data_IF_820436225588
#
_entry.id   IF_820436225588
#
_cell.length_a   1.000
_cell.length_b   1.000
_cell.length_c   1.000
_cell.angle_alpha   90.00
_cell.angle_beta   90.00
_cell.angle_gamma   90.00
#
_symmetry.space_group_name_H-M   'P 1'
#
loop_
_entity.id
_entity.type
_entity.pdbx_description
1 polymer ?
#
# COMPACT_ATOMS: atom_id res chain seq x y z
N UNK A 1 -51.47 15.94 -47.41
CA UNK A 1 -51.46 14.57 -46.39
C UNK A 1 -50.28 15.44 -45.48
N UNK A 2 -51.02 16.30 -44.34
CA UNK A 2 -50.05 16.76 -43.01
C UNK A 2 -48.99 15.79 -42.38
N UNK A 3 -47.87 16.01 -42.00
CA UNK A 3 -47.31 15.29 -41.13
C UNK A 3 -47.67 16.05 -40.09
N UNK A 4 -48.42 15.47 -38.51
CA UNK A 4 -48.31 15.91 -37.82
C UNK A 4 -46.79 16.18 -37.14
N UNK A 5 -47.15 17.13 -36.53
CA UNK A 5 -45.87 17.42 -35.09
C UNK A 5 -46.12 16.19 -34.41
N UNK A 6 -45.05 15.28 -33.80
CA UNK A 6 -45.39 14.48 -32.42
C UNK A 6 -45.22 15.26 -31.31
N UNK A 7 -45.81 16.07 -30.64
CA UNK A 7 -45.54 16.23 -29.50
C UNK A 7 -45.49 15.44 -28.60
N UNK A 8 -43.69 15.58 -28.12
CA UNK A 8 -43.51 14.71 -26.99
C UNK A 8 -43.55 15.21 -25.53
N UNK A 9 -44.38 14.97 -24.95
CA UNK A 9 -44.47 15.44 -23.49
C UNK A 9 -43.58 15.99 -22.90
N UNK A 10 -43.58 17.72 -22.60
CA UNK A 10 -42.80 18.40 -21.74
C UNK A 10 -42.12 17.11 -20.08
N UNK A 11 -41.12 16.43 -20.82
CA UNK A 11 -40.38 15.75 -19.36
C UNK A 11 -39.57 16.90 -19.29
N UNK A 12 -39.90 17.67 -18.33
CA UNK A 12 -39.19 18.61 -17.21
C UNK A 12 -37.48 18.01 -17.30
N UNK A 13 -36.94 19.02 -18.23
CA UNK A 13 -35.41 18.81 -17.55
C UNK A 13 -35.53 18.92 -16.28
N UNK A 14 -35.20 17.95 -15.32
CA UNK A 14 -35.21 17.79 -14.23
C UNK A 14 -34.20 18.16 -13.37
N UNK A 15 -32.44 18.02 -14.37
CA UNK A 15 -31.52 18.08 -14.05
C UNK A 15 -31.11 19.65 -14.21
N UNK A 16 -31.46 19.93 -15.51
CA UNK A 16 -31.27 21.59 -15.76
C UNK A 16 -31.85 22.30 -15.19
N UNK A 17 -33.08 21.52 -14.15
CA UNK A 17 -34.00 22.83 -12.99
C UNK A 17 -33.12 22.95 -12.07
N UNK A 18 -32.05 22.08 -11.74
CA UNK A 18 -31.11 22.63 -10.54
C UNK A 18 -30.60 23.67 -10.09
N UNK A 19 -30.32 24.41 -9.44
CA UNK A 19 -29.08 25.06 -8.67
C UNK A 19 -27.66 25.30 -9.70
N UNK A 20 -27.36 25.98 -9.82
CA UNK A 20 -25.95 26.32 -10.56
C UNK A 20 -24.71 25.72 -9.91
N UNK A 21 -25.22 25.65 -8.21
CA UNK A 21 -23.82 25.31 -7.49
C UNK A 21 -23.78 23.64 -7.65
N UNK A 22 -24.72 23.11 -7.74
CA UNK A 22 -25.45 21.59 -7.64
C UNK A 22 -25.31 21.13 -9.34
N UNK A 23 -25.13 21.97 -10.50
CA UNK A 23 -24.90 21.13 -11.65
C UNK A 23 -23.34 21.53 -11.44
N UNK A 24 -22.85 22.43 -11.28
CA UNK A 24 -20.98 22.59 -10.54
C UNK A 24 -20.86 21.32 -10.39
N UNK A 25 -21.03 21.36 -9.21
CA UNK A 25 -20.75 19.76 -8.47
C UNK A 25 -21.00 18.52 -9.56
N UNK A 26 -22.26 18.55 -9.92
CA UNK A 26 -22.20 17.18 -11.16
C UNK A 26 -21.49 17.03 -12.02
N UNK A 27 -21.15 18.36 -12.36
CA UNK A 27 -20.34 18.64 -13.59
C UNK A 27 -18.65 18.03 -13.51
N UNK A 28 -18.30 18.39 -11.96
CA UNK A 28 -16.90 17.89 -11.17
C UNK A 28 -16.43 16.41 -10.82
N UNK A 29 -18.09 15.70 -11.11
CA UNK A 29 -18.21 14.31 -11.32
C UNK A 29 -17.49 13.53 -12.26
N UNK A 30 -17.58 13.77 -12.90
CA UNK A 30 -17.10 13.32 -14.43
C UNK A 30 -15.75 14.23 -14.97
N UNK A 31 -15.19 13.28 -15.64
CA UNK A 31 -14.06 13.57 -16.49
C UNK A 31 -14.08 15.26 -17.17
N UNK A 32 -13.34 16.46 -17.12
CA UNK A 32 -13.48 17.55 -17.56
C UNK A 32 -13.56 17.13 -19.19
N UNK A 33 -13.13 16.75 -19.92
CA UNK A 33 -14.07 16.90 -21.63
C UNK A 33 -15.26 16.48 -21.68
N UNK A 34 -15.58 15.75 -20.70
CA UNK A 34 -17.38 14.91 -20.56
C UNK A 34 -18.08 16.56 -20.13
N UNK A 35 -17.54 16.98 -18.81
CA UNK A 35 -18.08 17.89 -18.88
C UNK A 35 -18.13 19.66 -19.35
N UNK A 36 -16.82 19.76 -20.51
CA UNK A 36 -17.26 20.73 -20.92
C UNK A 36 -17.78 20.11 -22.41
N UNK A 37 -17.88 19.10 -22.81
CA UNK A 37 -18.82 18.76 -23.95
C UNK A 37 -20.43 19.07 -23.54
N UNK A 38 -20.92 18.75 -22.32
CA UNK A 38 -21.89 19.07 -21.87
C UNK A 38 -22.34 20.62 -21.77
N UNK A 39 -21.59 21.04 -20.99
CA UNK A 39 -22.06 22.69 -21.02
C UNK A 39 -21.80 23.13 -22.78
N UNK A 40 -20.99 22.49 -23.90
CA UNK A 40 -21.01 23.22 -24.68
C UNK A 40 -22.19 22.75 -25.64
N UNK A 41 -22.94 21.71 -25.55
CA UNK A 41 -24.67 21.06 -25.73
C UNK A 41 -25.81 21.75 -25.20
N UNK A 42 -25.73 22.18 -24.17
CA UNK A 42 -26.92 22.79 -23.61
C UNK A 42 -26.73 24.12 -23.37
N UNK A 43 -27.77 25.19 -23.82
CA UNK A 43 -27.83 26.86 -23.32
C UNK A 43 -27.70 27.04 -21.76
N UNK A 44 -28.38 25.82 -21.25
CA UNK A 44 -28.41 26.34 -19.69
C UNK A 44 -27.21 25.95 -19.36
N UNK A 45 -26.20 24.92 -19.32
CA UNK A 45 -25.19 24.52 -18.91
C UNK A 45 -23.63 25.12 -19.68
N UNK A 46 -24.01 25.61 -20.86
CA UNK A 46 -22.75 26.66 -21.29
C UNK A 46 -21.58 27.64 -20.25
N UNK A 47 -22.25 28.45 -19.29
CA UNK A 47 -21.32 28.86 -18.36
C UNK A 47 -21.01 28.33 -16.95
N UNK A 48 -21.62 26.64 -16.85
CA UNK A 48 -21.46 26.32 -15.77
C UNK A 48 -20.11 25.54 -15.43
N UNK A 49 -19.19 25.41 -16.34
CA UNK A 49 -17.75 25.33 -16.37
C UNK A 49 -17.14 25.86 -15.49
N UNK A 50 -17.51 27.07 -14.92
CA UNK A 50 -16.20 28.09 -14.49
C UNK A 50 -16.85 27.33 -13.13
N UNK A 51 -18.09 26.49 -12.85
CA UNK A 51 -17.99 25.57 -11.26
C UNK A 51 -17.40 24.56 -11.72
N UNK A 52 -17.02 24.28 -12.10
CA UNK A 52 -16.27 23.27 -12.05
C UNK A 52 -14.79 23.20 -11.19
N UNK A 53 -14.85 22.34 -10.07
CA UNK A 53 -13.62 22.27 -9.14
C UNK A 53 -12.43 21.27 -8.78
N UNK A 54 -13.31 19.93 -9.71
CA UNK A 54 -12.23 19.04 -10.16
C UNK A 54 -11.77 18.75 -11.61
N UNK A 55 -10.56 19.05 -11.90
CA UNK A 55 -10.01 18.66 -13.20
C UNK A 55 -9.33 17.55 -13.47
N UNK A 56 -9.81 17.06 -14.46
CA UNK A 56 -9.13 15.35 -14.75
C UNK A 56 -8.82 15.77 -16.38
N UNK A 57 -7.52 15.72 -16.40
CA UNK A 57 -7.20 15.37 -17.84
C UNK A 57 -6.40 13.99 -18.25
N UNK A 58 -7.08 13.22 -18.58
CA UNK A 58 -6.55 11.77 -18.92
C UNK A 58 -7.00 11.65 -20.49
N UNK A 59 -5.19 11.26 -21.22
CA UNK A 59 -5.33 11.13 -22.25
C UNK A 59 -5.76 9.58 -22.94
N UNK A 60 -5.83 8.97 -22.32
CA UNK A 60 -6.70 7.39 -22.62
C UNK A 60 -7.91 7.47 -22.83
N UNK A 61 -8.81 8.36 -22.53
CA UNK A 61 -10.02 9.16 -23.44
C UNK A 61 -9.85 8.95 -24.67
N UNK A 62 -8.55 9.74 -25.57
CA UNK A 62 -8.46 9.90 -26.91
C UNK A 62 -8.33 8.47 -27.69
N UNK A 63 -7.82 7.32 -26.72
CA UNK A 63 -7.82 6.09 -27.70
C UNK A 63 -8.86 5.19 -28.32
N UNK A 64 -10.04 5.94 -27.57
CA UNK A 64 -10.95 4.59 -28.20
C UNK A 64 -11.69 5.37 -29.64
N UNK A 65 -11.63 7.02 -29.60
CA UNK A 65 -11.63 7.73 -30.69
C UNK A 65 -11.25 7.78 -32.21
N UNK A 66 -10.03 7.65 -32.08
CA UNK A 66 -9.24 8.02 -33.24
C UNK A 66 -8.08 7.28 -33.35
N UNK A 67 -7.85 6.18 -34.28
CA UNK A 67 -6.92 5.29 -34.72
C UNK A 67 -5.89 5.44 -35.61
N UNK A 68 -6.33 7.02 -36.45
CA UNK A 68 -6.02 7.10 -37.73
C UNK A 68 -4.80 8.39 -37.70
N UNK A 69 -4.26 8.98 -36.94
CA UNK A 69 -3.51 10.02 -36.73
C UNK A 69 -2.50 10.12 -35.45
N UNK A 70 -1.53 9.47 -35.27
CA UNK A 70 -0.43 9.41 -34.42
C UNK A 70 0.88 10.57 -34.00
N UNK A 71 0.87 11.08 -35.09
CA UNK A 71 2.26 12.59 -34.99
C UNK A 71 1.49 13.68 -34.58
N UNK A 72 0.01 14.04 -34.12
CA UNK A 72 -0.70 15.52 -33.74
C UNK A 72 -1.32 15.45 -32.42
N UNK A 73 -1.59 14.29 -31.68
CA UNK A 73 -1.70 13.78 -30.47
C UNK A 73 -1.87 14.75 -29.30
N UNK A 74 -0.65 15.17 -28.81
CA UNK A 74 0.19 16.05 -27.67
C UNK A 74 -0.38 16.99 -28.17
N UNK A 75 -0.68 18.18 -28.97
CA UNK A 75 -0.79 19.06 -29.27
C UNK A 75 -2.48 19.39 -28.55
N UNK A 76 -3.38 18.43 -29.50
CA UNK A 76 -4.79 18.86 -29.36
C UNK A 76 -5.19 18.36 -27.53
N UNK A 77 -4.30 17.67 -27.28
CA UNK A 77 -4.35 17.83 -25.84
C UNK A 77 -4.05 19.29 -24.58
N UNK A 78 -3.14 19.23 -25.14
CA UNK A 78 -2.62 21.03 -24.71
C UNK A 78 -3.37 22.17 -24.68
N UNK A 79 -3.71 22.02 -26.26
CA UNK A 79 -4.69 23.26 -26.57
C UNK A 79 -6.28 23.10 -25.54
N UNK A 80 -6.78 22.03 -25.50
CA UNK A 80 -8.07 21.59 -24.54
C UNK A 80 -7.91 22.10 -23.28
N UNK A 81 -6.46 21.70 -22.74
CA UNK A 81 -6.12 21.98 -21.09
C UNK A 81 -5.77 23.39 -21.27
N UNK A 82 -5.17 23.94 -22.16
CA UNK A 82 -4.87 25.30 -22.06
C UNK A 82 -6.20 26.03 -22.30
N UNK A 83 -7.24 26.02 -22.46
CA UNK A 83 -8.48 26.29 -23.27
C UNK A 83 -9.04 26.30 -21.80
N UNK A 84 -9.48 25.20 -21.47
CA UNK A 84 -9.84 25.31 -19.98
C UNK A 84 -9.40 25.69 -18.72
N UNK A 85 -8.12 25.90 -18.62
CA UNK A 85 -7.52 26.27 -17.71
C UNK A 85 -7.75 27.70 -17.69
N UNK A 86 -7.67 28.54 -18.96
CA UNK A 86 -8.47 30.06 -19.27
C UNK A 86 -9.63 30.17 -18.71
N UNK A 87 -10.74 29.21 -19.32
CA UNK A 87 -11.97 29.36 -18.84
C UNK A 87 -11.97 29.13 -17.29
N UNK A 88 -11.08 28.86 -16.55
CA UNK A 88 -11.05 28.56 -15.10
C UNK A 88 -10.09 29.67 -14.12
N UNK A 89 -9.81 30.27 -14.76
CA UNK A 89 -9.22 31.76 -14.23
C UNK A 89 -9.63 32.74 -13.31
N UNK A 90 -10.70 32.41 -12.33
CA UNK A 90 -10.93 33.14 -11.14
C UNK A 90 -11.82 31.80 -10.14
N UNK A 91 -11.74 30.85 -10.40
CA UNK A 91 -12.32 29.80 -9.73
C UNK A 91 -11.60 28.50 -8.63
N UNK A 92 -11.95 28.80 -7.55
CA UNK A 92 -10.94 27.76 -6.92
C UNK A 92 -10.94 26.44 -6.80
N UNK A 93 -9.74 25.70 -7.67
CA UNK A 93 -9.90 24.36 -7.86
C UNK A 93 -9.54 23.46 -6.97
N UNK A 94 -10.16 22.31 -6.78
CA UNK A 94 -9.99 21.43 -5.40
C UNK A 94 -8.98 20.62 -5.50
N UNK A 95 -9.23 20.16 -7.08
CA UNK A 95 -8.40 18.57 -7.69
C UNK A 95 -7.85 19.29 -8.88
N UNK A 96 -6.91 18.74 -9.06
CA UNK A 96 -6.05 18.74 -10.54
C UNK A 96 -5.65 17.69 -11.32
N UNK A 97 -6.52 16.82 -11.91
CA UNK A 97 -5.29 15.49 -12.13
C UNK A 97 -4.81 15.33 -13.48
N UNK A 98 -3.71 15.09 -14.24
CA UNK A 98 -3.07 14.89 -15.43
C UNK A 98 -2.46 13.72 -15.40
N UNK A 99 -2.81 13.01 -16.30
CA UNK A 99 -1.99 11.81 -16.99
C UNK A 99 -1.73 11.92 -18.55
N UNK A 100 -0.07 11.82 -19.26
CA UNK A 100 0.02 12.27 -20.22
C UNK A 100 0.76 10.98 -20.56
N UNK A 101 0.87 10.58 -21.79
CA UNK A 101 1.76 9.84 -22.30
C UNK A 101 2.62 10.15 -23.20
N UNK A 102 2.64 11.25 -23.74
CA UNK A 102 3.55 12.55 -24.99
C UNK A 102 5.01 13.33 -24.08
N UNK A 103 5.68 12.39 -24.62
CA UNK A 103 7.11 13.22 -24.39
C UNK A 103 6.98 14.88 -24.75
N UNK A 104 6.06 15.49 -25.63
CA UNK A 104 6.19 16.36 -26.69
C UNK A 104 5.57 17.76 -25.88
N UNK A 105 4.90 17.10 -24.72
CA UNK A 105 4.36 18.39 -23.66
C UNK A 105 5.04 19.41 -22.60
N UNK A 106 6.37 18.77 -22.41
CA UNK A 106 7.29 19.11 -21.27
C UNK A 106 6.89 20.63 -20.80
N UNK A 107 7.17 22.00 -21.56
CA UNK A 107 7.00 22.96 -21.62
C UNK A 107 5.37 23.62 -21.14
N UNK A 108 4.80 22.75 -22.15
CA UNK A 108 3.14 23.00 -21.60
C UNK A 108 2.35 22.70 -19.81
N UNK A 109 3.19 20.98 -19.60
CA UNK A 109 2.98 20.44 -18.82
C UNK A 109 3.23 21.50 -16.82
N UNK A 110 4.55 22.36 -17.11
CA UNK A 110 4.89 22.98 -16.22
C UNK A 110 3.94 24.38 -16.02
N UNK A 111 3.30 24.36 -17.43
CA UNK A 111 2.00 25.64 -17.22
C UNK A 111 0.81 26.07 -16.83
N UNK A 112 0.76 23.96 -16.71
CA UNK A 112 -0.59 23.62 -16.36
C UNK A 112 -0.75 23.58 -15.34
N UNK A 113 0.64 23.06 -14.37
CA UNK A 113 1.11 22.93 -13.25
C UNK A 113 1.42 24.05 -12.27
N UNK A 114 1.41 25.31 -13.01
CA UNK A 114 1.79 26.64 -12.44
C UNK A 114 0.14 27.39 -12.65
N UNK A 115 -0.51 27.20 -13.47
CA UNK A 115 -1.57 27.93 -13.50
C UNK A 115 -2.69 27.41 -12.61
N UNK A 116 -2.37 25.60 -12.29
CA UNK A 116 -3.49 25.06 -11.18
C UNK A 116 -2.73 25.51 -10.03
N UNK A 117 -1.60 25.89 -9.70
CA UNK A 117 -1.33 26.01 -8.14
C UNK A 117 -1.65 27.79 -8.36
N UNK A 118 -1.41 28.52 -9.00
CA UNK A 118 -2.36 30.24 -9.21
C UNK A 118 -3.53 30.01 -8.49
N UNK A 119 -4.48 29.07 -8.82
CA UNK A 119 -5.85 28.87 -8.72
C UNK A 119 -6.37 28.22 -7.54
N UNK A 120 -5.37 27.71 -6.54
CA UNK A 120 -5.16 27.46 -4.80
C UNK A 120 -5.70 25.83 -5.06
N UNK A 121 -4.92 25.18 -6.11
CA UNK A 121 -5.30 23.44 -5.92
C UNK A 121 -4.87 23.37 -4.58
N UNK A 122 -5.19 21.99 -4.04
CA UNK A 122 -5.19 21.44 -2.24
C UNK A 122 -4.76 20.00 -3.04
N UNK A 123 -5.38 19.34 -4.16
CA UNK A 123 -4.89 18.43 -4.60
C UNK A 123 -4.20 18.48 -6.09
N UNK A 124 -2.62 17.71 -6.07
CA UNK A 124 -2.41 17.33 -7.32
C UNK A 124 -2.07 16.11 -8.10
N UNK A 125 -2.56 15.34 -8.82
CA UNK A 125 -2.29 13.99 -9.41
C UNK A 125 -1.88 14.33 -10.15
N UNK A 126 -0.58 13.70 -11.05
CA UNK A 126 0.82 13.69 -12.14
C UNK A 126 0.93 12.06 -12.18
N UNK A 127 0.62 11.47 -13.71
CA UNK A 127 0.96 10.63 -14.26
C UNK A 127 1.36 10.95 -15.79
N UNK A 128 3.23 10.55 -15.60
CA UNK A 128 3.55 11.30 -16.73
C UNK A 128 4.82 10.04 -17.09
N UNK A 129 4.53 9.75 -18.08
CA UNK A 129 5.61 8.40 -18.93
C UNK A 129 7.10 8.62 -19.24
N UNK A 130 7.24 10.12 -19.47
CA UNK A 130 8.42 10.54 -19.65
C UNK A 130 9.52 11.22 -18.49
N UNK A 131 10.29 11.49 -18.71
CA UNK A 131 11.67 11.76 -17.15
C UNK A 131 11.00 13.32 -17.35
N UNK A 132 10.77 14.31 -16.25
CA UNK A 132 10.38 15.48 -16.47
C UNK A 132 10.83 15.91 -14.30
N UNK A 133 11.27 16.97 -14.60
CA UNK A 133 11.45 18.11 -13.05
C UNK A 133 10.38 18.10 -12.85
N UNK A 134 10.31 18.19 -11.21
CA UNK A 134 9.15 18.83 -10.14
C UNK A 134 9.06 20.33 -10.84
N UNK A 135 8.38 21.00 -11.27
CA UNK A 135 8.56 22.77 -11.30
C UNK A 135 8.80 22.95 -9.28
N UNK A 136 9.52 24.09 -9.12
CA UNK A 136 9.96 24.31 -8.24
C UNK A 136 9.10 25.16 -7.20
N UNK A 137 7.56 25.23 -7.93
CA UNK A 137 6.39 26.31 -7.45
C UNK A 137 5.13 25.20 -6.83
N UNK A 138 5.47 24.06 -7.36
CA UNK A 138 5.08 22.84 -6.47
C UNK A 138 5.71 22.57 -5.32
N UNK A 139 6.78 22.65 -5.02
CA UNK A 139 7.67 22.05 -3.76
C UNK A 139 7.23 23.46 -3.27
N UNK A 140 7.24 24.67 -3.52
CA UNK A 140 6.73 25.58 -2.35
C UNK A 140 5.54 26.09 -2.18
N UNK A 141 4.69 25.11 -2.88
CA UNK A 141 2.98 25.28 -2.46
C UNK A 141 2.85 25.81 -1.20
N UNK A 142 1.66 26.82 -0.65
CA UNK A 142 0.98 26.86 0.40
C UNK A 142 -0.12 26.38 0.77
N UNK A 143 -1.17 25.72 -0.54
CA UNK A 143 -1.91 25.48 -0.67
C UNK A 143 -2.50 24.38 -0.76
N UNK A 144 -1.40 23.14 -1.54
CA UNK A 144 -1.01 22.36 -1.92
C UNK A 144 -1.07 20.99 -0.08
N UNK A 145 -2.54 20.19 -0.47
CA UNK A 145 -2.75 19.66 0.75
C UNK A 145 -1.66 17.83 0.43
N UNK A 146 -2.45 17.45 -0.62
CA UNK A 146 -2.40 16.19 -1.24
C UNK A 146 -1.52 16.00 -2.79
N UNK A 147 -0.26 15.73 -2.60
CA UNK A 147 0.49 14.84 -3.88
C UNK A 147 0.21 13.94 -4.10
N UNK A 148 -0.18 13.48 -5.29
CA UNK A 148 0.62 11.87 -6.02
C UNK A 148 1.11 12.13 -7.42
N UNK A 149 2.51 11.05 -7.39
CA UNK A 149 2.75 11.27 -8.47
C UNK A 149 3.27 9.83 -8.80
N UNK A 150 2.92 9.49 -10.00
CA UNK A 150 2.88 8.07 -11.06
C UNK A 150 3.99 8.39 -12.41
N UNK A 151 4.78 7.46 -12.26
CA UNK A 151 5.47 7.51 -13.12
C UNK A 151 6.55 8.71 -13.55
N UNK A 152 7.77 8.34 -14.07
CA UNK A 152 8.83 9.30 -14.42
C UNK A 152 9.82 9.28 -12.96
N UNK A 153 10.99 9.73 -14.14
CA UNK A 153 11.71 10.60 -12.79
C UNK A 153 11.76 11.64 -12.90
N UNK A 154 12.10 12.36 -11.48
CA UNK A 154 12.20 13.67 -11.19
C UNK A 154 13.45 13.70 -10.24
N UNK A 155 14.41 13.79 -11.11
CA UNK A 155 16.16 14.31 -10.43
C UNK A 155 15.65 15.93 -10.39
N UNK A 156 15.94 16.35 -8.97
CA UNK A 156 15.56 17.70 -9.47
C UNK A 156 17.45 18.42 -9.20
N UNK A 157 17.24 19.38 -10.15
CA UNK A 157 18.58 20.43 -9.77
C UNK A 157 18.51 20.86 -8.78
N UNK A 158 18.98 20.58 -8.26
CA UNK A 158 19.56 21.82 -6.52
C UNK A 158 18.47 22.79 -6.53
N UNK A 159 17.66 22.28 -5.32
CA UNK A 159 16.92 23.51 -4.40
C UNK A 159 17.99 24.78 -3.82
N UNK A 160 17.13 25.49 -3.86
CA UNK A 160 17.50 26.45 -2.78
C UNK A 160 17.93 26.49 -1.43
N UNK A 161 19.01 26.27 -0.68
CA UNK A 161 19.30 26.06 0.63
C UNK A 161 18.24 26.60 1.60
N UNK A 162 17.74 26.30 2.77
CA UNK A 162 16.72 26.62 3.30
C UNK A 162 15.37 26.25 2.94
N UNK A 163 14.99 26.53 2.00
CA UNK A 163 13.73 26.78 1.01
C UNK A 163 12.86 25.89 2.00
N UNK A 164 11.68 26.10 2.44
CA UNK A 164 10.73 25.16 3.36
C UNK A 164 9.70 24.36 2.37
N UNK A 165 9.99 23.24 2.25
CA UNK A 165 9.23 22.42 1.35
C UNK A 165 8.24 22.24 1.69
N UNK A 166 7.10 22.24 0.89
CA UNK A 166 5.43 21.61 0.52
C UNK A 166 5.13 21.95 2.47
N UNK A 167 4.83 23.30 2.48
CA UNK A 167 4.73 23.78 3.73
C UNK A 167 2.98 23.44 4.46
N UNK A 168 2.44 23.18 3.45
CA UNK A 168 0.51 22.67 3.61
C UNK A 168 0.49 21.32 3.52
N UNK A 169 1.30 20.41 2.64
CA UNK A 169 1.12 19.20 2.30
C UNK A 169 1.26 18.27 3.61
N UNK A 170 -0.10 17.23 3.53
CA UNK A 170 -0.03 16.52 4.88
C UNK A 170 -0.28 14.81 4.20
N UNK A 171 -0.58 15.06 2.72
CA UNK A 171 -0.06 13.28 1.71
C UNK A 171 0.39 13.50 0.67
N UNK A 172 2.01 12.56 0.41
CA UNK A 172 2.42 12.11 0.03
C UNK A 172 2.41 11.09 -0.18
N UNK A 173 2.23 11.13 -1.94
CA UNK A 173 1.96 9.77 -2.71
C UNK A 173 2.84 9.46 -3.63
N UNK A 174 4.05 8.39 -3.95
CA UNK A 174 5.07 8.28 -5.35
C UNK A 174 4.67 6.96 -5.50
N UNK A 175 4.22 6.83 -6.84
CA UNK A 175 3.81 5.20 -7.87
C UNK A 175 5.22 5.46 -8.84
N UNK A 176 6.11 4.35 -8.60
CA UNK A 176 7.45 4.05 -9.09
C UNK A 176 7.39 5.24 -9.58
N UNK A 177 8.75 6.04 -8.92
CA UNK A 177 8.66 7.41 -9.14
C UNK A 177 10.25 7.29 -8.24
N UNK A 178 11.34 8.20 -8.96
CA UNK A 178 12.30 8.06 -8.73
C UNK A 178 12.15 9.84 -8.45
N UNK A 179 11.77 9.73 -6.71
CA UNK A 179 12.23 11.43 -5.86
C UNK A 179 13.03 11.57 -5.08
N UNK A 180 14.64 12.06 -5.46
CA UNK A 180 15.21 12.28 -4.85
C UNK A 180 15.61 13.93 -3.54
N UNK A 181 14.47 14.21 -3.66
CA UNK A 181 13.84 15.29 -2.15
C UNK A 181 13.96 14.50 -0.91
N UNK A 182 13.75 13.24 -1.21
CA UNK A 182 12.97 13.09 0.57
C UNK A 182 14.62 12.35 0.82
N UNK A 183 15.86 12.23 -0.01
CA UNK A 183 16.59 11.04 0.55
C UNK A 183 18.39 12.47 1.21
N UNK A 184 17.75 13.38 1.23
CA UNK A 184 18.71 14.16 1.76
C UNK A 184 18.43 14.33 3.05
N UNK A 185 19.00 14.59 4.00
CA UNK A 185 19.30 14.29 5.66
C UNK A 185 19.04 15.90 5.86
N UNK A 186 19.30 16.66 4.79
CA UNK A 186 19.76 18.81 5.37
C UNK A 186 18.35 19.26 4.86
N UNK A 187 17.86 18.82 4.17
CA UNK A 187 16.44 20.04 3.65
C UNK A 187 15.19 19.23 3.85
N UNK A 188 14.55 17.95 4.62
CA UNK A 188 13.25 17.80 4.44
C UNK A 188 12.60 17.92 5.99
N UNK A 189 12.21 19.36 6.25
CA UNK A 189 11.11 20.15 6.82
C UNK A 189 9.97 20.24 5.89
N UNK A 190 9.05 18.84 5.45
CA UNK A 190 7.64 19.11 5.33
C UNK A 190 6.97 19.19 7.01
N UNK A 191 6.51 20.37 7.35
CA UNK A 191 6.54 20.32 8.53
C UNK A 191 5.07 19.95 9.04
N UNK A 192 4.17 19.26 8.27
CA UNK A 192 2.76 19.35 8.19
C UNK A 192 2.51 17.85 7.88
N UNK A 193 3.52 17.38 7.18
CA UNK A 193 3.62 16.12 6.52
C UNK A 193 3.00 14.85 7.18
N UNK A 194 1.48 14.47 7.23
CA UNK A 194 1.36 13.39 8.31
C UNK A 194 0.97 11.63 7.53
N UNK A 195 1.19 11.88 6.22
CA UNK A 195 1.22 10.38 5.44
C UNK A 195 2.19 10.79 4.27
N UNK A 196 3.14 9.45 4.13
CA UNK A 196 3.50 9.04 3.03
C UNK A 196 3.59 7.60 2.80
N UNK A 197 3.42 7.38 1.40
CA UNK A 197 3.14 6.29 0.47
C UNK A 197 3.83 6.11 -0.63
N UNK A 198 4.96 4.97 -0.69
CA UNK A 198 6.02 4.96 -1.44
C UNK A 198 5.52 3.26 -2.00
N UNK A 199 5.41 3.18 -3.53
CA UNK A 199 4.75 1.96 -4.26
C UNK A 199 5.96 1.91 -5.50
N UNK A 200 7.19 0.88 -5.35
CA UNK A 200 7.59 0.58 -6.72
C UNK A 200 7.49 -0.83 -7.01
N UNK A 201 6.82 -0.66 -7.80
CA UNK A 201 6.48 -2.13 -8.53
C UNK A 201 6.76 -2.71 -9.67
N UNK A 202 7.83 -1.37 -10.12
CA UNK A 202 8.50 -1.69 -11.86
C UNK A 202 9.98 -1.93 -11.38
N UNK A 203 10.44 -2.96 -11.55
CA UNK A 203 11.73 -3.68 -10.95
C UNK A 203 12.91 -2.84 -11.70
N UNK A 204 12.81 -2.72 -12.50
CA UNK A 204 13.61 -1.74 -13.68
C UNK A 204 13.74 -0.18 -13.33
N UNK A 205 12.96 0.55 -13.01
CA UNK A 205 12.31 1.86 -12.91
C UNK A 205 12.45 2.15 -11.05
N UNK A 206 12.78 1.47 -10.00
CA UNK A 206 12.76 1.71 -8.89
C UNK A 206 13.59 2.70 -8.75
N UNK A 207 13.08 4.26 -8.10
CA UNK A 207 13.39 5.07 -7.92
C UNK A 207 13.25 5.47 -6.41
N UNK A 208 12.93 4.74 -5.31
CA UNK A 208 13.03 4.92 -3.79
C UNK A 208 14.10 4.45 -3.44
N UNK A 209 15.16 5.84 -2.59
CA UNK A 209 16.62 6.02 -2.54
C UNK A 209 16.49 4.82 -1.00
N UNK A 210 15.21 4.21 -0.54
CA UNK A 210 15.75 3.81 0.76
C UNK A 210 15.34 4.38 2.19
N UNK A 211 15.16 5.82 1.74
CA UNK A 211 15.28 6.74 2.82
C UNK A 211 14.14 6.89 3.23
N UNK A 212 13.71 7.51 4.50
CA UNK A 212 12.28 8.27 4.78
C UNK A 212 12.71 9.12 6.17
N UNK A 213 13.07 10.34 6.35
CA UNK A 213 12.58 11.04 7.73
C UNK A 213 11.72 12.33 7.43
N UNK A 214 10.94 12.43 8.93
CA UNK A 214 10.33 13.27 9.12
C UNK A 214 9.66 12.87 10.70
N UNK A 215 9.45 14.16 11.15
CA UNK A 215 9.11 14.43 13.04
C UNK A 215 7.28 14.87 12.92
N UNK A 216 6.49 15.31 11.84
CA UNK A 216 5.09 15.11 11.43
C UNK A 216 4.51 14.15 10.95
N UNK A 217 5.09 13.09 10.22
CA UNK A 217 4.51 12.06 9.56
C UNK A 217 4.34 11.08 10.78
N UNK A 218 3.20 10.47 10.81
CA UNK A 218 2.10 9.76 11.65
C UNK A 218 2.35 7.79 10.50
N UNK A 219 1.76 8.59 9.12
CA UNK A 219 1.32 6.80 8.72
C UNK A 219 2.30 6.77 7.11
N UNK A 220 2.95 5.33 7.30
CA UNK A 220 4.06 5.45 5.84
C UNK A 220 3.53 3.92 5.67
N UNK A 221 3.25 3.85 4.22
CA UNK A 221 3.06 2.81 3.17
C UNK A 221 4.48 2.62 2.42
N UNK A 222 4.61 1.52 2.28
CA UNK A 222 6.04 1.66 1.70
C UNK A 222 5.87 -0.09 0.93
N UNK A 223 5.70 -0.21 -0.20
CA UNK A 223 6.26 -1.27 -1.72
C UNK A 223 7.16 -1.25 -2.23
N UNK A 224 8.22 -1.86 -2.04
CA UNK A 224 8.99 -1.91 -3.25
C UNK A 224 9.55 -3.46 -3.80
N UNK A 225 9.55 -3.82 -5.06
CA UNK A 225 9.62 -5.03 -5.49
C UNK A 225 10.87 -4.81 -6.43
N UNK A 226 12.24 -3.58 -6.50
CA UNK A 226 13.12 -3.32 -7.08
C UNK A 226 13.80 -4.85 -7.01
N UNK A 227 14.70 -4.87 -8.03
CA UNK A 227 15.68 -5.98 -8.10
C UNK A 227 16.92 -5.13 -8.12
N UNK A 228 17.25 -3.93 -7.92
CA UNK A 228 18.46 -3.15 -7.70
C UNK A 228 18.90 -3.06 -6.06
N UNK A 229 19.77 -4.66 -6.07
CA UNK A 229 20.68 -4.59 -4.63
C UNK A 229 21.03 -3.17 -4.29
N UNK A 230 21.10 -2.30 -4.55
CA UNK A 230 21.99 -1.06 -4.03
C UNK A 230 21.10 -0.41 -3.22
N UNK A 231 19.63 -0.58 -3.19
CA UNK A 231 18.87 0.14 -3.21
C UNK A 231 18.46 -0.44 -1.58
N UNK A 232 19.07 -1.52 -1.47
CA UNK A 232 19.21 -2.60 -0.18
C UNK A 232 20.11 -2.53 0.72
N UNK A 233 20.94 -1.77 0.44
CA UNK A 233 21.71 -1.39 1.06
C UNK A 233 21.94 -1.33 2.34
N UNK A 234 21.44 -0.12 2.57
CA UNK A 234 20.69 0.63 4.39
C UNK A 234 19.44 0.96 3.73
N UNK A 235 18.07 0.52 4.98
CA UNK A 235 16.95 1.12 4.93
C UNK A 235 17.03 2.26 6.07
N UNK A 236 16.89 3.43 5.38
CA UNK A 236 16.52 4.19 6.78
C UNK A 236 14.89 5.02 7.03
N UNK A 237 14.70 4.90 8.24
CA UNK A 237 13.44 5.47 8.61
C UNK A 237 13.53 6.22 10.08
N UNK A 238 13.78 7.34 10.01
CA UNK A 238 13.93 8.18 10.87
C UNK A 238 12.24 9.30 11.26
N UNK A 239 11.40 8.82 12.09
CA UNK A 239 10.33 9.40 12.00
C UNK A 239 9.65 8.60 13.59
N UNK A 240 10.08 9.93 14.66
CA UNK A 240 9.74 9.67 15.71
C UNK A 240 8.22 9.38 16.40
N UNK A 241 7.22 9.78 15.61
CA UNK A 241 5.90 10.37 15.89
C UNK A 241 4.99 8.72 14.83
N UNK A 242 5.70 8.44 14.38
CA UNK A 242 5.08 7.29 13.67
C UNK A 242 4.32 6.37 14.53
N UNK A 243 3.00 6.16 13.92
CA UNK A 243 2.16 5.65 14.53
C UNK A 243 1.46 3.97 13.66
N UNK A 244 1.95 4.19 12.38
CA UNK A 244 1.14 3.05 11.51
C UNK A 244 2.51 3.08 10.40
N UNK A 245 2.45 1.83 10.43
CA UNK A 245 3.86 1.39 9.31
C UNK A 245 3.22 0.48 8.78
N UNK A 246 3.14 0.17 7.18
CA UNK A 246 2.68 -0.97 6.15
C UNK A 246 4.36 -0.80 5.35
N UNK A 247 5.22 -1.95 5.38
CA UNK A 247 6.70 -2.45 4.84
C UNK A 247 6.41 -3.64 4.36
N UNK A 248 6.21 -3.53 3.33
CA UNK A 248 6.70 -4.56 1.87
C UNK A 248 7.89 -4.26 1.12
N UNK A 249 8.85 -5.35 1.19
CA UNK A 249 9.78 -5.25 0.63
C UNK A 249 11.37 -6.36 0.50
N UNK A 250 11.68 -6.76 -0.51
CA UNK A 250 12.62 -7.44 -0.08
C UNK A 250 13.52 -7.06 1.40
N UNK A 251 14.17 -7.96 1.76
CA UNK A 251 14.78 -7.80 3.67
C UNK A 251 16.18 -7.30 2.59
N UNK A 252 17.00 -6.00 3.57
CA UNK A 252 17.67 -5.44 3.17
C UNK A 252 18.96 -5.76 4.07
N UNK A 253 20.47 -5.55 3.23
CA UNK A 253 21.20 -5.90 4.25
C UNK A 253 21.37 -5.22 5.32
N UNK A 254 21.30 -4.14 5.56
CA UNK A 254 20.90 -3.29 6.99
C UNK A 254 19.51 -2.26 7.19
N UNK A 255 19.48 -1.96 7.93
CA UNK A 255 18.14 -1.22 9.02
C UNK A 255 18.63 -0.15 10.01
N UNK A 256 17.99 1.28 9.58
CA UNK A 256 18.44 2.51 11.21
C UNK A 256 17.20 2.96 10.73
N UNK A 257 16.44 2.25 11.74
CA UNK A 257 14.91 2.67 11.88
C UNK A 257 15.12 3.07 13.49
N UNK A 258 14.32 4.42 13.27
CA UNK A 258 13.73 5.29 14.79
C UNK A 258 12.38 5.51 14.37
N UNK A 259 11.50 4.75 14.91
CA UNK A 259 10.28 4.40 15.23
C UNK A 259 9.31 4.35 17.03
N UNK A 260 9.93 5.48 17.56
CA UNK A 260 9.33 5.00 18.60
C UNK A 260 7.72 4.79 19.62
N UNK A 261 6.96 5.94 18.68
CA UNK A 261 5.64 5.83 18.52
C UNK A 261 4.85 4.68 17.77
N UNK A 262 5.43 4.05 17.53
CA UNK A 262 4.84 2.66 16.60
C UNK A 262 4.28 2.12 17.27
N UNK A 263 2.83 2.14 16.52
CA UNK A 263 1.81 1.14 17.53
C UNK A 263 1.16 0.01 16.32
N UNK A 264 1.35 0.03 15.31
CA UNK A 264 0.44 -0.95 14.34
C UNK A 264 1.91 -0.79 12.40
N UNK A 265 2.47 -2.22 13.09
CA UNK A 265 2.97 -2.95 12.36
C UNK A 265 2.77 -3.96 11.40
N UNK A 266 3.04 -3.69 9.80
CA UNK A 266 2.70 -4.73 8.74
C UNK A 266 4.02 -4.83 7.84
N UNK A 267 4.60 -6.42 8.55
CA UNK A 267 5.72 -6.35 7.82
C UNK A 267 5.00 -7.49 6.32
N UNK A 268 5.70 -7.69 5.54
CA UNK A 268 5.97 -8.42 3.90
C UNK A 268 7.49 -8.32 3.34
N UNK A 269 7.90 -8.97 4.09
CA UNK A 269 9.34 -8.91 3.65
C UNK A 269 9.70 -10.25 2.92
N UNK A 270 10.43 -10.23 2.06
CA UNK A 270 11.12 -11.37 1.06
C UNK A 270 12.40 -12.18 1.34
N UNK A 271 12.78 -13.04 0.90
CA UNK A 271 14.55 -13.23 0.62
C UNK A 271 14.37 -13.14 -0.86
N UNK A 272 15.56 -13.07 -0.89
CA UNK A 272 16.26 -12.73 -2.22
C UNK A 272 16.22 -13.95 -2.90
N UNK A 273 16.35 -15.20 -2.08
CA UNK A 273 16.21 -16.84 -2.67
C UNK A 273 15.07 -16.87 -3.92
N UNK A 274 13.96 -16.38 -3.64
CA UNK A 274 12.75 -16.64 -3.71
C UNK A 274 13.05 -15.26 -5.40
N UNK A 275 13.94 -14.85 -5.60
CA UNK A 275 14.11 -14.22 -7.14
C UNK A 275 14.48 -15.03 -8.29
N UNK A 276 13.36 -15.31 -8.87
CA UNK A 276 13.34 -16.25 -10.23
C UNK A 276 13.80 -15.45 -11.34
N UNK A 277 15.05 -16.20 -11.83
CA UNK A 277 15.71 -15.74 -13.08
C UNK A 277 15.47 -15.66 -14.39
N UNK A 278 14.63 -15.04 -14.93
CA UNK A 278 13.58 -15.27 -16.03
C UNK A 278 13.91 -13.60 -16.81
N UNK A 279 15.39 -13.34 -16.52
CA UNK A 279 15.40 -11.94 -17.59
C UNK A 279 16.68 -11.71 -18.29
N UNK A 280 16.70 -11.22 -19.66
CA UNK A 280 17.78 -11.41 -20.80
C UNK A 280 19.16 -10.61 -20.17
N UNK A 281 18.98 -10.13 -19.07
CA UNK A 281 19.90 -8.66 -18.39
C UNK A 281 20.58 -9.33 -17.33
N UNK A 282 20.98 -10.34 -17.17
CA UNK A 282 21.94 -10.60 -15.85
C UNK A 282 23.26 -10.55 -16.07
N UNK A 283 23.66 -10.00 -17.36
CA UNK A 283 25.36 -10.00 -17.51
C UNK A 283 25.57 -8.60 -16.53
N UNK A 284 24.87 -7.70 -16.55
CA UNK A 284 25.10 -6.43 -15.95
C UNK A 284 24.99 -6.28 -14.46
N UNK A 285 24.89 -7.18 -13.83
CA UNK A 285 25.16 -7.32 -12.15
C UNK A 285 26.00 -8.17 -11.55
N UNK A 286 27.26 -8.09 -11.47
CA UNK A 286 28.35 -9.68 -10.92
C UNK A 286 27.83 -10.07 -9.68
N UNK A 287 27.08 -11.38 -9.73
CA UNK A 287 26.38 -12.37 -9.01
C UNK A 287 27.83 -12.58 -8.25
N UNK A 288 28.74 -12.36 -7.13
CA UNK A 288 29.51 -13.16 -6.72
C UNK A 288 29.57 -14.55 -5.88
N UNK A 289 27.57 -13.54 -5.21
CA UNK A 289 26.99 -15.00 -4.03
C UNK A 289 25.70 -15.65 -4.80
N UNK A 290 26.42 -16.83 -5.26
CA UNK A 290 25.98 -18.39 -6.18
C UNK A 290 24.99 -18.42 -4.14
N UNK A 291 23.61 -18.43 -4.01
CA UNK A 291 23.08 -18.61 -2.82
C UNK A 291 22.54 -20.05 -2.13
N UNK A 292 23.08 -20.82 -3.75
CA UNK A 292 22.83 -22.25 -3.25
C UNK A 292 24.54 -23.10 -2.80
N UNK A 293 25.56 -22.01 -2.69
CA UNK A 293 26.84 -22.33 -2.23
C UNK A 293 27.53 -22.55 -0.81
N UNK A 294 26.94 -21.19 0.03
CA UNK A 294 27.29 -20.63 1.00
C UNK A 294 26.36 -20.59 2.62
N UNK A 295 25.12 -21.37 1.79
CA UNK A 295 23.89 -21.35 3.23
C UNK A 295 23.75 -20.41 4.17
N UNK A 296 24.24 -18.97 3.94
CA UNK A 296 23.88 -17.91 4.25
C UNK A 296 23.29 -16.58 3.55
N UNK A 297 21.69 -16.79 3.78
CA UNK A 297 20.75 -16.13 3.79
C UNK A 297 20.92 -14.53 3.43
N UNK A 298 21.05 -13.82 2.14
CA UNK A 298 21.32 -12.25 2.48
C UNK A 298 20.26 -11.39 3.08
N UNK A 299 21.06 -10.23 3.67
CA UNK A 299 19.93 -9.60 4.58
C UNK A 299 19.83 -9.70 6.02
N UNK A 300 19.67 -8.51 6.96
CA UNK A 300 19.93 -8.62 8.20
C UNK A 300 19.06 -7.56 8.96
N UNK A 301 17.41 -8.79 9.18
CA UNK A 301 16.24 -7.65 9.89
C UNK A 301 16.23 -7.53 11.17
N UNK A 302 17.28 -7.74 12.31
CA UNK A 302 17.60 -7.52 13.50
C UNK A 302 16.98 -6.35 14.34
N UNK A 303 17.92 -5.55 13.41
CA UNK A 303 17.52 -4.21 13.69
C UNK A 303 15.91 -3.36 13.00
N UNK A 304 15.81 -3.71 12.29
CA UNK A 304 14.18 -3.67 11.97
C UNK A 304 13.75 -4.18 12.78
N UNK A 305 13.35 -5.19 13.18
CA UNK A 305 12.45 -5.95 14.63
C UNK A 305 12.81 -5.53 15.79
N UNK A 306 13.92 -5.12 16.22
CA UNK A 306 14.48 -4.30 17.31
C UNK A 306 13.71 -3.13 17.47
N UNK A 307 13.52 -2.26 16.37
CA UNK A 307 13.01 -1.16 16.08
C UNK A 307 11.34 -1.22 16.23
N UNK A 308 10.79 -2.15 16.25
CA UNK A 308 9.36 -2.02 16.39
C UNK A 308 8.79 -2.85 17.06
N UNK A 309 9.69 -2.82 18.61
CA UNK A 309 9.62 -4.04 19.26
C UNK A 309 8.06 -3.79 20.49
N UNK A 310 8.03 -2.29 20.32
CA UNK A 310 7.31 -1.21 21.09
C UNK A 310 5.17 -1.75 20.89
N UNK A 311 5.70 -2.37 19.55
CA UNK A 311 4.21 -2.17 18.96
C UNK A 311 2.72 -3.25 19.60
N UNK A 312 1.86 -2.57 19.35
CA UNK A 312 0.74 -3.20 20.16
C UNK A 312 -0.06 -4.64 19.16
N UNK A 313 -0.02 -4.07 17.87
CA UNK A 313 -0.62 -4.95 16.87
C UNK A 313 0.50 -5.16 15.47
N UNK A 314 1.20 -6.26 15.53
CA UNK A 314 1.66 -6.64 14.67
C UNK A 314 1.12 -7.73 13.32
N UNK A 315 1.29 -7.46 11.86
CA UNK A 315 1.00 -8.03 11.24
C UNK A 315 2.45 -8.71 10.00
N UNK A 316 2.22 -10.36 10.24
CA UNK A 316 3.26 -10.36 8.91
C UNK A 316 2.86 -11.37 8.32
N UNK A 317 3.24 -11.41 7.03
CA UNK A 317 3.07 -11.96 5.71
C UNK A 317 4.19 -13.44 5.79
N UNK A 318 3.55 -14.90 4.88
CA UNK A 318 3.96 -16.01 5.22
C UNK A 318 5.42 -15.66 4.76
N UNK A 319 5.99 -14.77 3.61
CA UNK A 319 7.07 -15.18 3.61
C UNK A 319 8.32 -13.61 4.70
N UNK A 320 7.47 -13.05 5.28
CA UNK A 320 8.34 -12.47 6.93
C UNK A 320 8.79 -13.67 7.76
N UNK A 321 7.61 -14.16 7.56
CA UNK A 321 8.14 -15.32 8.63
C UNK A 321 9.47 -16.48 8.80
N UNK A 322 9.55 -16.46 7.44
CA UNK A 322 11.06 -17.26 6.73
C UNK A 322 12.18 -16.06 7.07
N UNK A 323 11.91 -14.62 6.48
CA UNK A 323 12.86 -13.67 7.08
C UNK A 323 13.48 -13.62 8.37
N UNK A 324 12.41 -13.56 9.24
CA UNK A 324 12.44 -13.12 10.47
C UNK A 324 13.05 -14.39 11.23
N UNK A 325 13.01 -15.97 10.48
CA UNK A 325 13.86 -17.30 11.06
C UNK A 325 15.23 -16.76 10.43
N UNK A 326 15.29 -16.56 8.92
CA UNK A 326 16.65 -16.59 8.50
C UNK A 326 17.69 -15.41 8.70
N UNK A 327 16.81 -14.58 8.40
CA UNK A 327 17.85 -12.88 8.84
C UNK A 327 17.60 -11.90 9.78
N UNK A 328 16.72 -12.97 11.34
CA UNK A 328 17.03 -12.40 12.55
C UNK A 328 17.71 -13.03 13.39
N UNK A 329 19.11 -12.91 13.49
CA UNK A 329 19.59 -12.95 14.96
C UNK A 329 19.39 -13.17 16.23
N UNK A 330 18.55 -12.32 16.70
CA UNK A 330 17.76 -12.25 17.77
C UNK A 330 16.37 -11.66 17.65
N UNK A 331 15.08 -12.15 18.15
CA UNK A 331 13.87 -11.52 18.02
C UNK A 331 14.10 -10.64 19.61
N UNK A 332 13.67 -9.87 19.70
CA UNK A 332 13.15 -8.86 21.05
C UNK A 332 11.79 -9.08 21.96
N UNK A 333 12.16 -9.07 22.86
CA UNK A 333 10.62 -8.63 23.82
C UNK A 333 9.54 -7.91 23.16
N UNK A 334 8.53 -8.10 23.26
CA UNK A 334 7.65 -7.72 22.51
C UNK A 334 6.14 -7.45 23.48
N UNK A 335 7.11 -6.59 24.29
CA UNK A 335 6.29 -6.49 25.92
C UNK A 335 4.94 -5.49 25.82
N UNK A 336 4.82 -5.21 25.02
CA UNK A 336 3.27 -4.13 24.54
C UNK A 336 2.62 -4.83 23.65
N UNK A 337 2.96 -6.25 22.71
CA UNK A 337 2.29 -6.59 21.41
C UNK A 337 1.02 -7.78 22.46
N UNK A 338 -0.29 -6.89 21.81
CA UNK A 338 -1.68 -7.27 22.47
C UNK A 338 -2.18 -8.15 21.21
N UNK A 339 -1.70 -8.15 20.04
CA UNK A 339 -2.58 -9.10 18.67
C UNK A 339 -1.12 -8.91 17.56
N UNK A 340 -1.42 -10.05 17.23
CA UNK A 340 -0.41 -11.18 16.63
C UNK A 340 -0.92 -11.55 15.10
N UNK A 341 -0.91 -11.09 14.08
CA UNK A 341 -1.31 -11.33 12.76
C UNK A 341 -0.67 -12.10 12.24
N UNK A 342 -1.15 -13.08 11.21
CA UNK A 342 0.06 -13.66 10.37
C UNK A 342 -0.61 -14.30 8.79
N UNK A 343 -0.54 -14.61 7.89
CA UNK A 343 -0.95 -14.95 6.73
C UNK A 343 0.28 -16.62 6.96
N UNK A 344 -0.45 -17.67 6.52
CA UNK A 344 0.00 -19.34 6.43
C UNK A 344 -0.22 -19.70 4.89
N UNK A 345 1.29 -20.31 4.33
CA UNK A 345 1.20 -20.48 3.16
C UNK A 345 1.83 -21.93 2.86
N UNK A 346 1.21 -23.15 2.22
CA UNK A 346 2.36 -24.65 2.46
C UNK A 346 3.59 -24.19 1.89
N UNK A 347 4.04 -23.16 1.21
CA UNK A 347 5.48 -23.10 0.74
C UNK A 347 6.38 -22.44 1.34
N UNK A 348 5.76 -22.10 2.64
CA UNK A 348 6.26 -20.91 3.97
C UNK A 348 6.16 -21.89 5.17
N UNK A 349 7.50 -22.21 6.04
CA UNK A 349 7.78 -22.75 7.45
C UNK A 349 6.92 -21.66 8.30
N UNK A 350 7.04 -22.10 9.31
CA UNK A 350 6.74 -21.80 10.69
C UNK A 350 7.56 -21.63 11.93
N UNK A 351 8.66 -21.78 11.68
CA UNK A 351 9.92 -21.89 12.47
C UNK A 351 10.49 -20.66 13.27
N UNK A 352 9.63 -19.68 13.19
CA UNK A 352 9.91 -18.43 13.99
C UNK A 352 8.54 -18.73 14.64
N UNK A 353 7.92 -19.03 14.88
CA UNK A 353 6.63 -18.86 15.32
C UNK A 353 6.85 -19.26 16.97
N UNK A 354 7.71 -20.21 17.44
CA UNK A 354 8.08 -20.38 18.65
C UNK A 354 8.68 -19.61 19.50
N UNK A 355 9.71 -19.03 19.03
CA UNK A 355 10.55 -17.73 19.20
C UNK A 355 9.88 -16.66 19.76
N UNK A 356 9.01 -16.06 18.87
CA UNK A 356 8.04 -15.12 18.77
C UNK A 356 6.82 -15.35 19.50
N UNK A 357 5.95 -16.16 19.93
CA UNK A 357 5.06 -16.22 20.81
C UNK A 357 6.21 -16.23 22.09
N UNK A 358 7.33 -17.07 22.77
CA UNK A 358 7.93 -16.39 24.00
C UNK A 358 7.92 -15.52 24.14
N UNK A 359 8.67 -14.92 23.21
CA UNK A 359 8.73 -13.06 23.30
C UNK A 359 7.90 -12.28 23.28
N UNK A 360 6.52 -13.07 23.59
CA UNK A 360 5.34 -11.98 23.18
C UNK A 360 4.32 -12.37 24.67
N UNK A 361 4.85 -12.01 25.98
CA UNK A 361 4.27 -12.37 27.39
C UNK A 361 2.59 -11.69 27.26
N UNK A 362 2.30 -10.74 26.84
CA UNK A 362 0.98 -9.72 26.87
C UNK A 362 0.30 -10.15 25.54
N UNK A 363 0.29 -11.11 24.76
CA UNK A 363 -0.42 -11.02 23.54
C UNK A 363 -1.83 -12.18 24.02
N UNK A 364 -2.82 -11.37 23.90
CA UNK A 364 -4.10 -11.79 23.81
C UNK A 364 -4.59 -12.10 22.58
N UNK A 365 -4.55 -11.87 21.52
CA UNK A 365 -5.20 -12.06 19.97
C UNK A 365 -4.28 -12.74 19.15
N UNK A 366 -4.69 -14.06 18.93
CA UNK A 366 -3.68 -14.44 17.92
C UNK A 366 -4.77 -14.54 16.55
N UNK A 367 -4.36 -14.03 15.43
CA UNK A 367 -5.03 -13.97 14.10
C UNK A 367 -4.34 -14.87 13.09
N UNK A 368 -4.95 -16.08 12.50
CA UNK A 368 -4.01 -17.02 11.52
C UNK A 368 -4.65 -16.95 10.26
N UNK A 369 -4.20 -16.65 8.97
CA UNK A 369 -5.25 -17.02 7.61
C UNK A 369 -4.48 -17.96 7.29
N UNK A 370 -5.29 -18.85 6.98
CA UNK A 370 -4.63 -20.44 6.79
C UNK A 370 -4.37 -21.00 7.95
N UNK A 371 -4.43 -22.54 7.65
CA UNK A 371 -3.42 -23.41 8.55
C UNK A 371 -2.60 -24.21 8.13
N UNK A 372 -2.09 -24.22 6.71
CA UNK A 372 -1.27 -24.72 6.04
C UNK A 372 -0.16 -24.67 6.15
N UNK A 373 1.14 -25.11 6.61
CA UNK A 373 2.78 -24.24 6.36
C UNK A 373 3.45 -25.67 5.71
N UNK A 374 4.43 -25.14 5.16
CA UNK A 374 5.48 -26.22 4.93
C UNK A 374 6.11 -26.97 5.95
N UNK A 375 6.10 -28.18 5.97
CA UNK A 375 6.37 -28.97 6.98
C UNK A 375 7.68 -29.44 7.10
N UNK A 376 8.33 -29.15 7.83
CA UNK A 376 9.96 -28.91 8.01
C UNK A 376 10.35 -29.88 9.55
N UNK A 377 11.62 -30.31 9.71
CA UNK A 377 12.04 -30.95 11.22
C UNK A 377 12.41 -29.93 11.89
N UNK A 378 11.94 -28.58 11.34
CA UNK A 378 12.44 -27.77 12.32
C UNK A 378 11.24 -26.96 12.64
N UNK A 379 10.10 -26.95 12.52
CA UNK A 379 8.67 -26.31 12.80
C UNK A 379 9.01 -26.00 13.84
N UNK A 380 9.21 -26.34 14.80
CA UNK A 380 9.14 -26.11 16.48
C UNK A 380 7.49 -27.16 16.71
N UNK A 381 7.22 -26.44 18.20
CA UNK A 381 6.42 -26.80 19.23
C UNK A 381 5.02 -25.83 18.93
N UNK A 382 4.77 -25.47 17.85
CA UNK A 382 4.01 -24.47 17.30
C UNK A 382 2.60 -25.50 16.52
N UNK A 383 3.10 -26.29 16.01
CA UNK A 383 2.54 -26.93 15.44
C UNK A 383 2.52 -28.36 14.95
N UNK A 384 1.13 -29.42 14.69
CA UNK A 384 0.86 -30.94 14.86
C UNK A 384 1.88 -31.20 14.10
N UNK A 385 2.93 -31.28 13.51
CA UNK A 385 4.02 -31.95 12.58
C UNK A 385 4.61 -32.66 13.22
N UNK A 386 5.05 -34.00 13.29
CA UNK A 386 5.09 -35.84 13.95
C UNK A 386 6.86 -35.26 14.66
N UNK A 387 7.36 -34.35 14.47
CA UNK A 387 8.60 -34.50 14.66
C UNK A 387 9.33 -33.74 16.24
N UNK A 388 9.14 -33.30 16.96
CA UNK A 388 9.38 -32.39 17.98
C UNK A 388 8.63 -32.53 19.83
N UNK A 389 7.57 -33.92 19.22
CA UNK A 389 6.75 -34.03 20.54
C UNK A 389 7.60 -34.34 21.99
N UNK A 390 9.04 -34.20 21.98
CA UNK A 390 9.61 -34.26 23.43
C UNK A 390 9.79 -33.05 24.33
N UNK A 391 9.43 -31.67 24.06
CA UNK A 391 9.37 -30.77 24.22
C UNK A 391 8.19 -29.93 24.87
N UNK A 392 8.17 -29.32 26.00
CA UNK A 392 7.01 -29.11 26.37
C UNK A 392 6.44 -27.15 25.75
N UNK A 393 5.50 -27.47 24.37
CA UNK A 393 5.02 -26.21 23.96
C UNK A 393 4.95 -25.30 24.49
N UNK A 394 5.63 -24.19 24.16
CA UNK A 394 5.57 -22.37 23.98
C UNK A 394 4.03 -22.26 24.20
N UNK A 395 2.83 -22.51 23.23
CA UNK A 395 1.78 -22.18 23.35
C UNK A 395 1.69 -22.63 25.29
N UNK A 396 1.69 -23.18 25.91
CA UNK A 396 1.58 -23.60 27.46
C UNK A 396 1.58 -22.78 27.70
N UNK A 397 2.49 -22.18 27.65
CA UNK A 397 2.70 -20.41 28.46
C UNK A 397 2.25 -19.43 27.74
N UNK A 398 1.13 -18.96 26.66
CA UNK A 398 0.88 -18.44 26.14
C UNK A 398 -0.27 -18.23 26.24
N UNK A 399 -0.26 -16.47 26.61
CA UNK A 399 -1.35 -15.77 27.59
C UNK A 399 -2.63 -15.79 26.65
N UNK A 400 -2.80 -16.28 25.30
CA UNK A 400 -3.80 -15.98 23.99
C UNK A 400 -5.31 -16.21 24.58
N UNK A 401 -6.12 -15.77 24.55
CA UNK A 401 -7.42 -15.01 24.75
C UNK A 401 -8.57 -15.43 24.03
N UNK A 402 -7.61 -14.91 22.67
CA UNK A 402 -9.06 -15.28 21.04
C UNK A 402 -7.88 -15.57 20.29
N UNK A 403 -8.35 -16.73 19.64
CA UNK A 403 -7.65 -17.44 18.47
C UNK A 403 -8.97 -16.77 17.73
N UNK A 404 -8.04 -16.25 16.34
CA UNK A 404 -9.24 -16.22 14.85
C UNK A 404 -8.65 -16.52 14.17
N UNK A 405 -9.22 -17.56 13.21
CA UNK A 405 -8.83 -18.15 11.95
C UNK A 405 -9.68 -18.06 10.67
N UNK A 406 -9.30 -17.44 9.63
CA UNK A 406 -9.84 -17.26 8.14
C UNK A 406 -9.23 -18.34 7.79
N UNK A 407 -10.40 -18.61 6.46
CA UNK A 407 -9.76 -19.42 5.49
C UNK A 407 -10.04 -21.02 5.95
N UNK A 408 -10.57 -21.15 6.86
CA UNK A 408 -10.73 -22.44 7.58
C UNK A 408 -11.57 -23.46 6.19
N UNK A 409 -10.57 -24.51 6.01
CA UNK A 409 -11.85 -25.76 4.94
C UNK A 409 -11.50 -26.87 5.24
N UNK A 410 -11.48 -27.01 6.62
CA UNK A 410 -11.56 -28.47 7.36
C UNK A 410 -10.93 -29.85 7.17
N UNK A 411 -9.42 -29.39 6.12
CA UNK A 411 -8.90 -30.27 5.59
C UNK A 411 -8.50 -31.18 7.26
N UNK A 412 -7.56 -32.75 7.07
CA UNK A 412 -7.12 -33.70 7.65
C UNK A 412 -5.85 -32.44 8.51
N UNK A 413 -5.43 -31.91 7.59
CA UNK A 413 -4.36 -31.20 8.31
C UNK A 413 -4.84 -29.68 9.50
N UNK A 414 -5.70 -29.30 8.80
CA UNK A 414 -5.94 -27.94 9.47
C UNK A 414 -6.76 -28.30 10.61
N UNK A 415 -7.65 -29.64 11.12
CA UNK A 415 -8.45 -30.18 12.27
C UNK A 415 -6.98 -30.90 13.04
N UNK A 416 -6.16 -31.05 12.65
CA UNK A 416 -5.12 -31.68 13.67
C UNK A 416 -4.37 -30.12 14.03
N UNK A 417 -4.20 -29.22 13.43
CA UNK A 417 -3.61 -27.99 13.74
C UNK A 417 -4.18 -27.78 14.90
N UNK A 418 -6.34 -27.17 14.80
CA UNK A 418 -7.07 -26.84 15.57
C UNK A 418 -7.39 -27.22 16.48
N UNK A 419 -6.93 -28.97 16.51
CA UNK A 419 -6.79 -29.43 17.99
C UNK A 419 -5.84 -29.48 18.69
N UNK A 420 -4.67 -28.96 17.84
CA UNK A 420 -2.99 -28.95 18.70
C UNK A 420 -3.00 -27.62 19.39
N UNK A 421 -3.69 -26.64 18.63
CA UNK A 421 -4.09 -25.10 19.52
C UNK A 421 -5.04 -25.19 20.97
N UNK A 422 -6.43 -26.04 20.43
CA UNK A 422 -7.71 -26.36 21.57
C UNK A 422 -6.56 -26.74 22.71
N UNK A 423 -5.85 -27.78 22.20
CA UNK A 423 -4.97 -28.58 23.58
C UNK A 423 -4.17 -27.89 24.51
N UNK A 424 -3.15 -27.06 23.60
CA UNK A 424 -2.21 -26.32 24.26
C UNK A 424 -2.47 -24.78 24.75
N UNK A 425 -3.21 -24.32 24.18
CA UNK A 425 -3.38 -22.96 24.59
C UNK A 425 -4.46 -22.60 25.96
N UNK A 426 -3.73 -22.70 27.11
CA UNK A 426 -4.64 -22.77 28.64
C UNK A 426 -5.51 -21.72 28.59
N UNK A 427 -5.38 -20.15 28.23
CA UNK A 427 -5.82 -19.19 28.59
C UNK A 427 -7.23 -19.10 27.60
N UNK A 428 -7.59 -19.90 26.29
CA UNK A 428 -8.29 -19.64 25.57
C UNK A 428 -9.96 -19.57 26.29
N UNK A 429 -10.14 -18.15 25.28
CA UNK A 429 -11.33 -18.29 25.98
C UNK A 429 -12.60 -18.56 24.45
N UNK A 430 -12.40 -17.88 23.48
CA UNK A 430 -13.11 -17.76 22.22
C UNK A 430 -11.90 -18.06 20.45
N UNK A 431 -12.24 -19.22 20.19
CA UNK A 431 -12.24 -19.46 18.96
C UNK A 431 -13.05 -18.92 18.16
N UNK A 432 -12.49 -18.05 17.11
CA UNK A 432 -13.35 -17.08 16.03
C UNK A 432 -12.60 -17.71 14.60
N UNK A 433 -13.68 -18.25 13.78
CA UNK A 433 -13.47 -18.91 12.91
C UNK A 433 -14.53 -18.68 11.89
N UNK A 434 -13.56 -18.14 10.68
CA UNK A 434 -14.26 -17.72 9.35
C UNK A 434 -14.15 -19.36 8.17
N UNK A 435 -15.23 -20.06 8.10
CA UNK A 435 -15.02 -21.25 7.40
C UNK A 435 -14.94 -20.84 5.74
N UNK A 436 -14.50 -21.30 5.00
CA UNK A 436 -14.11 -21.06 3.39
C UNK A 436 -13.97 -22.58 2.98
N UNK A 437 -15.54 -23.00 2.09
CA UNK A 437 -15.51 -24.04 1.52
C UNK A 437 -16.78 -23.60 0.19
N UNK A 438 -16.21 -24.36 -0.63
CA UNK A 438 -16.30 -24.20 -2.45
C UNK A 438 -17.56 -24.70 -2.60
N UNK A 439 -18.39 -25.27 -1.52
CA UNK A 439 -19.71 -25.81 -1.60
C UNK A 439 -20.59 -25.64 -0.31
N UNK A 440 -21.65 -24.87 -0.24
CA UNK A 440 -22.77 -24.45 0.86
C UNK A 440 -22.37 -25.96 1.67
N UNK A 441 -22.67 -26.84 0.78
CA UNK A 441 -23.14 -28.13 1.72
C UNK A 441 -21.82 -28.57 2.42
N UNK A 442 -20.66 -28.35 1.95
CA UNK A 442 -19.36 -28.75 2.80
C UNK A 442 -19.39 -28.12 4.07
N UNK A 443 -19.83 -26.60 4.64
CA UNK A 443 -20.31 -25.74 5.44
C UNK A 443 -20.13 -26.76 7.08
N UNK A 444 -21.80 -27.68 6.88
CA UNK A 444 -22.16 -28.20 7.75
C UNK A 444 -21.71 -29.12 8.60
N UNK A 445 -20.33 -30.24 7.61
CA UNK A 445 -19.89 -31.15 8.11
C UNK A 445 -18.20 -30.22 8.91
N UNK A 446 -17.79 -29.29 8.34
CA UNK A 446 -16.53 -28.63 8.67
C UNK A 446 -16.94 -28.11 9.79
N UNK A 447 -17.80 -27.36 10.24
CA UNK A 447 -18.63 -26.86 11.27
C UNK A 447 -18.88 -27.92 12.22
N UNK A 448 -19.79 -28.87 12.14
CA UNK A 448 -19.65 -29.98 13.27
C UNK A 448 -17.94 -30.66 13.27
N UNK A 449 -17.15 -30.93 12.71
CA UNK A 449 -15.82 -31.36 13.19
C UNK A 449 -15.14 -29.98 13.82
N UNK A 450 -15.19 -29.33 14.00
CA UNK A 450 -14.84 -28.15 14.79
C UNK A 450 -15.37 -28.06 15.82
N UNK A 451 -16.48 -28.49 15.97
CA UNK A 451 -17.30 -28.28 17.06
C UNK A 451 -16.70 -29.65 17.86
N UNK A 452 -16.85 -30.72 17.43
CA UNK A 452 -16.26 -31.66 18.35
C UNK A 452 -15.13 -31.39 18.81
N UNK A 453 -14.43 -30.57 18.21
CA UNK A 453 -13.03 -30.63 18.94
C UNK A 453 -13.17 -29.71 20.33
N UNK A 454 -14.09 -28.83 20.79
CA UNK A 454 -14.25 -28.45 22.17
C UNK A 454 -13.88 -28.90 23.16
N UNK A 455 -14.64 -30.32 23.37
CA UNK A 455 -14.31 -31.31 24.54
C UNK A 455 -12.42 -31.70 24.89
N UNK A 456 -11.77 -31.17 23.24
CA UNK A 456 -10.24 -31.27 23.81
C UNK A 456 -9.89 -30.19 24.50
N UNK A 457 -10.40 -28.78 24.24
CA UNK A 457 -9.87 -27.66 24.52
C UNK A 457 -9.48 -27.67 26.14
N UNK A 458 -8.03 -27.46 26.69
CA UNK A 458 -7.38 -27.20 27.52
C UNK A 458 -7.96 -26.05 28.48
N UNK A 459 -9.06 -24.97 28.10
CA UNK A 459 -9.59 -23.76 28.93
C UNK A 459 -10.95 -24.64 28.70
N UNK A 460 -11.73 -24.45 29.89
CA UNK A 460 -13.40 -25.13 29.93
C UNK A 460 -14.29 -24.01 29.97
N UNK A 461 -13.28 -22.85 29.77
CA UNK A 461 -14.25 -21.76 29.46
C UNK A 461 -14.44 -21.38 27.89
N UNK A 462 -13.52 -21.98 27.45
CA UNK A 462 -13.29 -21.76 25.65
C UNK A 462 -14.92 -22.24 24.69
N UNK A 463 -14.79 -21.53 24.07
CA UNK A 463 -15.89 -21.18 23.18
C UNK A 463 -15.69 -21.04 21.75
N UNK A 464 -16.39 -21.63 20.94
CA UNK A 464 -16.26 -21.50 19.21
C UNK A 464 -17.32 -20.71 18.76
N UNK A 465 -17.07 -19.47 17.81
CA UNK A 465 -17.77 -18.81 17.59
C UNK A 465 -17.46 -18.86 15.94
N UNK A 466 -18.32 -18.86 15.01
CA UNK A 466 -18.49 -18.50 13.06
C UNK A 466 -18.38 -17.53 12.61
N UNK A 467 -17.96 -16.76 12.25
CA UNK A 467 -17.41 -14.96 11.95
C UNK A 467 -17.91 -15.31 10.42
#
# INVERSE_FOLDING_TARGET
>A
MACKKMETASGDDLISSLPDEILGQILSLVPTRLAASTCALSKRWRNMLSLVHNLDFNDDYLVYYNRRYSKTRGHDLVDYVDRSLVLLRGSPIKKFSLKSSSEFVRPHVDRLISNALECGVLEVHLELISFQCIPTELLLSRTLVKLTLTDGYYPLDRLPPGSLLFPALKTLSLFSVCFAVLASSEMCDCPVLEEVNICDDIPLKAGWISQVSGSSIQRIIIFSRSHNLHHYSCVIITTPNLVFLDYSSYVAKDYLVQVDSLIEARLDLRLWKYYDYDHPFSFLVPFSHDPLRDGDYWGDATKLVAAIRNVVTLYLSPDSLEVLYFCCKSIPEFNNLVKLSFESHKERSWQVLPLLLQRSPNLENLVIKGLVHKTTDQCGDVCACSHQRKIPSCLLSCPVKVLKIFGYGGSCQEVKQMRYFMENLKCLEWVKVKVQVDQQDNYLPVTNDLMNLLPTASSSECKIHFI
#
